data_IF_606577708312
#
_entry.id   IF_606577708312
#
_cell.length_a   1.000
_cell.length_b   1.000
_cell.length_c   1.000
_cell.angle_alpha   90.00
_cell.angle_beta   90.00
_cell.angle_gamma   90.00
#
_symmetry.space_group_name_H-M   'P 1'
#
loop_
_entity.id
_entity.type
_entity.pdbx_description
1 polymer ?
#
# COMPACT_ATOMS: atom_id res chain seq x y z
N UNK A 1 -15.68 -0.38 -19.53
CA UNK A 1 -13.85 -0.11 -20.11
C UNK A 1 -13.78 1.20 -19.59
N UNK A 2 -12.71 1.10 -18.75
CA UNK A 2 -12.11 2.29 -18.54
C UNK A 2 -10.96 2.23 -19.61
N UNK A 3 -10.49 3.80 -20.01
CA UNK A 3 -10.01 3.98 -21.13
C UNK A 3 -8.38 4.34 -20.32
N UNK A 4 -7.05 3.84 -21.28
CA UNK A 4 -5.65 4.59 -20.53
C UNK A 4 -5.76 5.83 -20.53
N UNK A 5 -6.03 6.66 -20.99
CA UNK A 5 -5.80 7.96 -20.70
C UNK A 5 -6.71 8.36 -18.91
N UNK A 6 -7.56 7.87 -18.64
CA UNK A 6 -8.45 7.94 -17.28
C UNK A 6 -7.21 7.25 -16.21
N UNK A 7 -6.54 5.92 -16.35
CA UNK A 7 -5.66 5.29 -15.79
C UNK A 7 -4.38 6.15 -15.44
N UNK A 8 -3.87 6.96 -16.80
CA UNK A 8 -2.71 7.62 -16.60
C UNK A 8 -3.19 9.52 -15.89
N UNK A 9 -4.43 9.46 -16.16
CA UNK A 9 -5.03 10.74 -15.31
C UNK A 9 -4.76 10.78 -14.06
N UNK A 10 -5.35 9.72 -13.02
CA UNK A 10 -5.19 9.05 -12.04
C UNK A 10 -3.93 8.51 -11.48
N UNK A 11 -3.28 7.96 -12.02
CA UNK A 11 -2.01 7.65 -11.60
C UNK A 11 -0.42 9.51 -11.60
N UNK A 12 -0.82 9.75 -12.37
CA UNK A 12 -0.60 11.56 -12.42
C UNK A 12 -0.67 12.08 -11.53
N UNK A 13 -1.86 12.10 -10.92
CA UNK A 13 -2.60 12.68 -9.69
C UNK A 13 -1.75 12.11 -8.49
N UNK A 14 -2.22 10.79 -8.31
CA UNK A 14 -1.52 9.73 -7.00
C UNK A 14 -0.19 10.02 -7.26
N UNK A 15 0.90 9.83 -7.82
CA UNK A 15 2.14 10.05 -7.53
C UNK A 15 2.45 11.51 -7.18
N UNK A 16 1.56 12.45 -6.92
CA UNK A 16 2.10 14.13 -6.32
C UNK A 16 1.11 13.39 -4.90
N UNK A 17 0.23 12.54 -4.73
CA UNK A 17 -0.39 12.82 -3.97
C UNK A 17 -0.12 11.72 -2.99
N UNK A 18 0.66 10.57 -3.26
CA UNK A 18 1.26 9.63 -2.43
C UNK A 18 3.08 9.64 -2.93
N UNK A 19 3.67 10.03 -1.87
CA UNK A 19 4.75 10.82 -1.82
C UNK A 19 5.95 9.38 -2.07
N UNK A 20 5.04 8.31 -1.22
CA UNK A 20 5.68 6.69 -0.87
C UNK A 20 5.83 5.80 -2.42
N UNK A 21 5.13 6.46 -3.19
CA UNK A 21 5.28 5.69 -4.12
C UNK A 21 6.84 5.75 -4.88
N UNK A 22 7.60 6.57 -4.84
CA UNK A 22 9.41 6.79 -5.41
C UNK A 22 9.62 5.93 -4.57
N UNK A 23 9.02 5.12 -3.62
CA UNK A 23 10.44 4.30 -3.31
C UNK A 23 9.51 2.85 -3.11
N UNK A 24 9.11 1.53 -2.39
CA UNK A 24 8.91 1.05 -2.67
C UNK A 24 7.43 0.32 -2.27
N UNK A 25 6.26 0.15 -3.18
CA UNK A 25 5.03 -0.37 -2.85
C UNK A 25 4.76 -1.96 -3.20
N UNK A 26 3.72 -2.09 -2.22
CA UNK A 26 3.51 -3.59 -2.26
C UNK A 26 2.16 -4.13 -2.94
N UNK A 27 2.39 -4.57 -4.01
CA UNK A 27 1.12 -5.48 -4.28
C UNK A 27 0.43 -6.98 -3.68
N UNK A 28 -0.10 -6.73 -3.14
CA UNK A 28 -0.49 -8.26 -2.14
C UNK A 28 -1.82 -8.26 -2.88
N UNK A 29 -2.63 -7.54 -3.38
CA UNK A 29 -4.31 -7.81 -3.93
C UNK A 29 -4.15 -8.61 -5.06
N UNK A 30 -5.76 -9.02 -5.25
CA UNK A 30 -5.97 -9.60 -6.50
C UNK A 30 -5.89 -9.00 -7.66
N UNK A 31 -5.50 -8.72 -8.72
CA UNK A 31 -5.11 -7.97 -9.91
C UNK A 31 -6.63 -7.87 -10.49
N UNK A 32 -8.21 -8.36 -9.78
CA UNK A 32 -9.09 -8.38 -10.65
C UNK A 32 -9.92 -7.11 -9.66
N UNK A 33 -9.01 -6.59 -8.79
CA UNK A 33 -9.74 -5.07 -8.00
C UNK A 33 -8.51 -4.23 -8.53
N UNK A 34 -9.42 -2.98 -8.23
CA UNK A 34 -9.06 -1.66 -8.72
C UNK A 34 -7.63 -1.00 -8.06
N UNK A 35 -7.56 -1.69 -6.70
CA UNK A 35 -6.75 -1.09 -5.53
C UNK A 35 -5.07 -1.63 -6.14
N UNK A 36 -5.21 -2.77 -7.22
CA UNK A 36 -3.90 -3.12 -7.67
C UNK A 36 -3.01 -2.21 -9.08
N UNK A 37 -4.40 -1.53 -9.26
CA UNK A 37 -3.90 -0.14 -10.43
C UNK A 37 -2.82 0.74 -9.64
N UNK A 38 -3.02 1.40 -8.54
CA UNK A 38 -2.43 1.74 -7.83
C UNK A 38 -0.99 1.24 -7.42
N UNK A 39 -1.07 0.20 -6.71
CA UNK A 39 -0.18 -0.70 -6.46
C UNK A 39 0.66 -1.19 -7.47
N UNK A 40 0.26 -1.05 -8.30
CA UNK A 40 0.88 -1.72 -9.81
C UNK A 40 2.30 -0.87 -10.20
N UNK A 41 0.84 0.03 -10.74
CA UNK A 41 1.44 0.69 -11.93
C UNK A 41 1.98 2.11 -11.26
N UNK A 42 1.56 2.71 -9.83
CA UNK A 42 2.18 4.27 -9.15
C UNK A 42 3.54 3.81 -8.86
N UNK A 43 4.37 3.08 -8.50
CA UNK A 43 5.78 3.18 -8.29
C UNK A 43 6.30 2.73 -9.55
N UNK A 44 5.50 2.36 -10.51
CA UNK A 44 6.19 1.76 -11.85
C UNK A 44 6.47 2.67 -13.12
N UNK A 45 5.65 3.84 -12.82
CA UNK A 45 5.69 5.55 -13.71
C UNK A 45 6.07 6.53 -12.90
N UNK A 46 6.90 6.29 -11.82
CA UNK A 46 7.92 7.30 -11.02
C UNK A 46 9.24 7.02 -10.50
N UNK A 47 9.75 5.56 -11.33
CA UNK A 47 10.72 5.19 -11.28
C UNK A 47 11.13 4.37 -9.23
N UNK A 48 9.65 3.80 -8.46
CA UNK A 48 9.62 3.44 -7.58
C UNK A 48 10.07 1.52 -8.07
N UNK A 49 9.74 0.70 -6.77
CA UNK A 49 9.56 -0.64 -7.07
C UNK A 49 8.36 -1.13 -7.10
N UNK A 50 7.71 -2.29 -7.48
CA UNK A 50 6.55 -3.13 -6.74
C UNK A 50 7.56 -4.16 -6.24
N UNK A 51 6.80 -4.53 -5.27
CA UNK A 51 6.95 -5.75 -4.06
C UNK A 51 6.04 -6.89 -4.09
N UNK A 52 6.18 -7.57 -5.22
CA UNK A 52 5.18 -8.84 -5.37
C UNK A 52 5.02 -9.68 -4.13
N UNK A 53 4.24 -9.48 -2.94
CA UNK A 53 4.15 -10.97 -2.00
C UNK A 53 2.58 -10.67 -1.01
N UNK A 54 2.23 -11.42 -0.90
CA UNK A 54 1.31 -11.72 -0.11
C UNK A 54 1.57 -11.07 1.06
N UNK A 55 0.25 -10.91 1.93
CA UNK A 55 -0.19 -10.43 3.55
C UNK A 55 0.33 -11.76 4.10
N UNK A 56 1.00 -12.56 4.74
CA UNK A 56 1.36 -13.96 5.04
C UNK A 56 2.57 -13.87 5.78
N UNK A 57 2.57 -14.70 7.00
CA UNK A 57 4.10 -14.33 8.07
C UNK A 57 5.10 -15.37 7.80
N UNK A 58 5.47 -15.40 6.15
CA UNK A 58 6.27 -16.56 5.78
C UNK A 58 7.75 -15.83 5.92
N UNK A 59 8.65 -16.61 6.27
CA UNK A 59 9.98 -16.77 6.50
C UNK A 59 10.96 -16.12 4.86
N UNK A 60 10.06 -16.24 3.18
CA UNK A 60 10.38 -16.00 2.09
C UNK A 60 10.11 -14.46 1.92
N UNK A 61 8.56 -13.99 2.28
CA UNK A 61 8.14 -12.86 2.06
C UNK A 61 8.62 -11.98 3.28
N UNK A 62 9.20 -12.25 4.39
CA UNK A 62 9.87 -11.42 5.29
C UNK A 62 11.40 -11.07 5.11
N UNK A 63 11.92 -12.17 3.99
CA UNK A 63 13.62 -12.01 3.73
C UNK A 63 13.38 -10.92 2.41
N UNK A 64 12.37 -10.96 1.93
CA UNK A 64 12.17 -9.93 0.67
C UNK A 64 11.42 -8.52 0.93
N UNK A 65 10.63 -8.19 2.01
CA UNK A 65 9.95 -7.29 2.89
C UNK A 65 11.41 -6.36 3.67
N UNK A 66 11.95 -7.71 4.52
CA UNK A 66 13.67 -6.97 4.65
C UNK A 66 14.32 -5.97 3.64
N UNK A 67 14.92 -6.91 2.55
CA UNK A 67 15.58 -6.18 1.44
C UNK A 67 14.70 -5.08 0.42
N UNK A 68 13.29 -4.80 0.53
CA UNK A 68 12.68 -3.93 0.15
C UNK A 68 11.64 -3.35 1.41
N UNK A 69 12.00 -2.53 1.96
CA UNK A 69 11.66 -1.89 2.89
C UNK A 69 10.24 -1.33 2.75
N UNK A 70 9.14 -1.30 2.61
CA UNK A 70 8.14 -0.81 2.07
C UNK A 70 7.31 0.70 2.40
N UNK A 71 7.52 1.80 1.72
CA UNK A 71 6.78 3.37 1.18
C UNK A 71 5.82 2.97 1.26
N UNK A 72 5.29 2.56 0.44
CA UNK A 72 3.78 2.62 -0.23
C UNK A 72 2.99 1.12 0.10
N UNK A 73 1.80 1.21 0.88
CA UNK A 73 0.71 -0.13 0.90
C UNK A 73 -0.68 0.59 0.70
N UNK A 74 -1.05 0.06 -0.64
CA UNK A 74 -2.74 0.82 -0.89
C UNK A 74 -3.42 -0.71 -0.11
N UNK A 75 -4.73 -0.63 0.71
CA UNK A 75 -5.49 -1.56 1.08
C UNK A 75 -6.65 -1.09 1.51
N UNK A 76 -7.56 -2.43 2.08
CA UNK A 76 -8.83 -1.67 2.72
C UNK A 76 -8.49 -1.66 3.82
N UNK A 77 -9.63 -1.09 4.33
CA UNK A 77 -9.71 -1.23 6.31
C UNK A 77 -9.68 -2.16 6.77
N UNK A 78 -10.47 -3.29 6.32
CA UNK A 78 -9.97 -4.64 7.04
C UNK A 78 -8.88 -5.52 7.06
N UNK A 79 -7.97 -4.45 5.66
CA UNK A 79 -6.40 -5.13 5.69
C UNK A 79 -5.58 -4.32 7.40
N UNK A 80 -6.16 -3.25 7.48
CA UNK A 80 -5.38 -2.85 8.32
C UNK A 80 -5.50 -3.60 9.80
N UNK A 81 -6.22 -4.30 10.16
CA UNK A 81 -6.33 -5.33 11.31
C UNK A 81 -5.54 -6.58 10.94
N UNK A 82 -4.76 -6.90 9.36
CA UNK A 82 -4.57 -7.74 9.47
C UNK A 82 -2.91 -7.06 9.72
N UNK A 83 -2.52 -6.05 9.07
CA UNK A 83 -1.10 -5.36 9.40
C UNK A 83 -0.83 -5.08 10.76
N UNK A 84 -1.66 -5.59 11.40
CA UNK A 84 -1.92 -4.67 12.92
C UNK A 84 -1.15 -5.89 13.79
N UNK A 85 -1.59 -7.17 13.01
CA UNK A 85 -1.05 -9.00 13.61
C UNK A 85 -0.12 -9.08 12.75
N UNK A 86 0.51 -8.69 11.96
CA UNK A 86 1.96 -8.89 11.12
C UNK A 86 2.98 -8.20 11.81
N UNK A 87 4.35 -9.06 11.57
CA UNK A 87 5.43 -8.21 12.08
C UNK A 87 5.76 -6.44 11.21
N UNK A 88 6.42 -5.24 11.53
CA UNK A 88 6.17 -4.45 10.96
C UNK A 88 6.63 -4.18 9.42
N UNK A 89 7.86 -5.06 9.10
CA UNK A 89 7.93 -5.12 7.33
C UNK A 89 7.36 -5.39 6.53
N UNK A 90 5.59 -5.52 7.05
CA UNK A 90 4.44 -5.63 6.40
C UNK A 90 3.77 -4.77 5.99
N UNK A 91 4.07 -3.64 7.33
CA UNK A 91 3.57 -2.06 7.00
C UNK A 91 4.86 -0.89 6.24
N UNK A 92 3.52 -0.26 6.09
CA UNK A 92 5.18 1.35 4.93
C UNK A 92 5.11 1.75 5.71
N UNK A 93 6.17 2.77 5.94
CA UNK A 93 6.68 3.93 6.56
C UNK A 93 6.59 5.13 6.06
N UNK A 94 6.22 4.75 5.00
CA UNK A 94 5.47 6.36 4.03
C UNK A 94 3.87 6.45 3.89
N UNK A 95 3.39 5.88 3.09
CA UNK A 95 1.61 6.23 2.94
C UNK A 95 1.01 4.63 2.78
N UNK A 96 0.13 4.54 3.63
CA UNK A 96 -0.94 4.06 3.98
C UNK A 96 -2.21 4.68 3.44
N UNK A 97 -2.52 3.81 2.07
CA UNK A 97 -3.74 4.25 1.69
C UNK A 97 -5.05 2.87 1.60
N UNK A 98 -5.70 3.78 2.17
CA UNK A 98 -6.85 2.93 2.51
C UNK A 98 -8.79 3.27 2.14
N UNK A 99 -9.21 2.21 1.42
CA UNK A 99 -10.69 2.66 0.71
C UNK A 99 -11.46 1.10 0.75
N UNK A 100 -12.19 1.79 -0.06
CA UNK A 100 -13.63 0.37 -0.20
C UNK A 100 -14.25 -0.05 0.91
N UNK A 101 -14.10 0.42 1.80
CA UNK A 101 -14.52 0.24 3.16
C UNK A 101 -14.84 0.93 3.92
N UNK A 102 -15.65 0.53 4.91
CA UNK A 102 -16.11 1.91 6.10
C UNK A 102 -14.99 1.71 6.87
N UNK A 103 -13.92 2.97 7.08
CA UNK A 103 -12.68 2.92 8.13
C UNK A 103 -13.12 3.33 9.64
N UNK A 104 -12.85 1.96 10.34
CA UNK A 104 -13.31 2.32 11.86
C UNK A 104 -11.76 3.17 12.61
N UNK A 105 -12.08 4.24 13.67
CA UNK A 105 -11.25 4.59 13.86
C UNK A 105 -9.91 3.80 14.67
N UNK A 106 -10.80 3.13 15.69
CA UNK A 106 -10.19 2.10 16.68
C UNK A 106 -9.22 1.41 15.82
N UNK A 107 -9.53 0.56 14.39
CA UNK A 107 -8.77 -0.77 13.91
C UNK A 107 -7.03 0.95 13.50
N UNK A 108 -7.49 1.62 13.36
CA UNK A 108 -6.52 3.27 12.70
C UNK A 108 -5.64 3.59 13.78
N UNK A 109 -6.00 3.88 15.17
CA UNK A 109 -5.44 4.37 15.72
C UNK A 109 -4.38 3.47 16.23
N UNK A 110 -4.96 1.76 16.52
CA UNK A 110 -3.73 1.00 17.04
C UNK A 110 -2.83 0.80 16.27
N UNK A 111 -3.00 0.85 14.95
CA UNK A 111 -1.88 0.64 13.80
C UNK A 111 -0.96 1.89 13.91
N UNK A 112 -1.31 3.07 13.61
CA UNK A 112 -0.69 4.51 13.86
C UNK A 112 -0.25 4.58 15.10
N UNK A 113 -0.58 3.97 16.08
CA UNK A 113 0.08 4.08 17.31
C UNK A 113 2.05 3.58 17.69
N UNK A 114 1.36 2.44 16.32
CA UNK A 114 3.08 1.61 16.37
C UNK A 114 3.77 2.36 15.00
N UNK A 115 2.71 2.51 14.16
CA UNK A 115 3.53 3.72 12.98
C UNK A 115 3.32 4.85 12.86
N UNK A 116 4.01 5.48 14.10
CA UNK A 116 3.88 7.17 14.26
C UNK A 116 3.99 7.81 13.04
N UNK A 117 5.55 7.54 11.99
CA UNK A 117 5.86 8.21 10.73
C UNK A 117 5.27 8.07 9.73
N UNK A 118 4.38 7.20 9.56
CA UNK A 118 3.30 6.55 8.40
C UNK A 118 2.27 7.23 8.33
N UNK A 119 2.40 8.28 7.06
CA UNK A 119 0.62 8.55 6.93
C UNK A 119 -0.17 7.85 6.34
N UNK A 120 -1.67 8.32 7.02
CA UNK A 120 -2.72 7.53 6.38
C UNK A 120 -3.48 8.63 5.43
N UNK A 121 -3.98 7.97 4.42
CA UNK A 121 -5.19 8.83 3.83
C UNK A 121 -6.21 7.77 3.69
N UNK A 122 -7.06 8.27 3.71
CA UNK A 122 -8.53 7.69 3.35
C UNK A 122 -9.15 7.88 2.37
N UNK A 123 -9.34 6.97 1.22
CA UNK A 123 -9.91 7.73 -0.31
C UNK A 123 -11.82 6.95 -0.22
#
# INVERSE_FOLDING_TARGET
LIEHRSVVGYLSWAVRAYPGLSGAGLLHSSVSFDLTVTALFGPLVCGGVVVVAALEDDLPTRGLLAKWPLTFVKATPSHITLLDALPSVFSPSGDLVVGGEQLAGEALQRWRSAHPGAVVVNE
#
